data_IF_955896831098
#
_entry.id   IF_955896831098
#
_cell.length_a   1.000
_cell.length_b   1.000
_cell.length_c   1.000
_cell.angle_alpha   90.00
_cell.angle_beta   90.00
_cell.angle_gamma   90.00
#
_symmetry.space_group_name_H-M   'P 1'
#
loop_
_entity.id
_entity.type
_entity.pdbx_description
1 polymer ?
#
# COMPACT_ATOMS: atom_id res chain seq x y z
N UNK A 1 17.20 -3.50 8.38
CA UNK A 1 15.87 -3.61 8.87
C UNK A 1 15.11 -2.38 9.17
N UNK A 2 13.47 -2.72 8.96
CA UNK A 2 13.07 -1.17 8.71
C UNK A 2 12.84 -0.27 10.27
N UNK A 3 13.11 0.85 10.85
CA UNK A 3 13.08 1.32 11.96
C UNK A 3 11.93 2.04 12.05
N UNK A 4 10.80 1.47 10.89
CA UNK A 4 8.93 1.59 11.24
C UNK A 4 8.57 1.00 11.14
N UNK A 5 7.07 0.91 11.14
CA UNK A 5 6.09 0.29 10.16
C UNK A 5 5.80 0.99 9.40
N UNK A 6 5.04 0.20 7.75
CA UNK A 6 5.26 1.44 7.01
C UNK A 6 3.57 0.46 6.49
N UNK A 7 2.59 1.49 5.92
CA UNK A 7 1.29 0.91 5.33
C UNK A 7 1.45 2.09 4.25
N UNK A 8 -0.45 1.27 3.54
CA UNK A 8 -0.79 1.80 2.35
C UNK A 8 -1.82 2.39 2.55
N UNK A 9 -2.74 3.36 2.24
CA UNK A 9 -4.13 3.93 2.33
C UNK A 9 -4.42 3.05 1.40
N UNK A 10 -5.95 2.60 1.45
CA UNK A 10 -6.74 1.68 0.35
C UNK A 10 -7.93 2.53 0.99
N UNK A 11 -8.94 2.48 -0.26
CA UNK A 11 -10.27 2.70 0.05
C UNK A 11 -11.32 1.48 0.67
N UNK A 12 -11.96 2.59 1.54
CA UNK A 12 -12.75 1.37 2.37
C UNK A 12 -14.14 1.04 1.13
N UNK A 13 -14.34 -0.24 1.14
CA UNK A 13 -15.65 -0.40 0.49
C UNK A 13 -17.11 0.45 1.03
N UNK A 14 -17.61 0.89 1.90
CA UNK A 14 -18.21 2.05 2.53
C UNK A 14 -19.07 2.93 1.21
N UNK A 15 -20.18 2.39 1.56
CA UNK A 15 -21.47 3.30 0.88
C UNK A 15 -20.88 4.98 1.02
N UNK A 16 -20.70 5.79 -0.29
CA UNK A 16 -19.99 7.20 -0.25
C UNK A 16 -21.26 8.05 0.40
N UNK A 17 -20.97 8.31 1.95
CA UNK A 17 -22.15 9.56 2.48
C UNK A 17 -21.31 11.01 1.52
N UNK A 18 -22.92 11.26 0.80
CA UNK A 18 -22.81 12.52 0.61
C UNK A 18 -22.36 13.73 1.71
N UNK A 19 -20.95 14.44 1.21
CA UNK A 19 -20.54 15.83 1.82
C UNK A 19 -19.57 14.85 2.83
N UNK A 20 -19.17 13.83 2.77
CA UNK A 20 -18.29 13.03 3.81
C UNK A 20 -17.25 12.51 2.67
N UNK A 21 -16.00 12.63 3.08
CA UNK A 21 -14.52 12.13 2.52
C UNK A 21 -14.82 10.66 2.76
N UNK A 22 -14.96 9.33 2.10
CA UNK A 22 -14.44 7.94 2.35
C UNK A 22 -13.24 8.03 3.45
N UNK A 23 -13.37 7.20 4.39
CA UNK A 23 -12.14 6.79 5.29
C UNK A 23 -11.47 5.85 4.57
N UNK A 24 -10.14 6.46 4.52
CA UNK A 24 -8.82 5.51 4.12
C UNK A 24 -8.60 4.71 5.51
N UNK A 25 -8.70 3.56 5.35
CA UNK A 25 -7.90 2.07 5.88
C UNK A 25 -6.55 2.05 5.59
N UNK A 26 -5.31 1.41 6.74
CA UNK A 26 -4.16 2.22 6.02
C UNK A 26 -3.74 0.43 7.04
N UNK A 27 -3.35 0.00 5.48
CA UNK A 27 -2.84 -1.58 5.57
C UNK A 27 -1.59 -1.75 5.79
N UNK A 28 -1.32 -2.40 6.76
CA UNK A 28 0.64 -2.91 7.15
C UNK A 28 1.21 -3.82 6.07
N UNK A 29 2.37 -2.96 5.25
CA UNK A 29 2.65 -3.39 4.14
C UNK A 29 4.03 -4.19 4.25
N UNK A 30 4.38 -3.36 5.29
CA UNK A 30 6.08 -3.42 6.03
C UNK A 30 6.04 -3.54 7.79
N UNK A 31 6.35 -4.36 8.06
CA UNK A 31 6.57 -4.31 10.01
C UNK A 31 7.93 -3.63 10.26
N UNK A 32 7.41 -3.56 11.25
CA UNK A 32 9.27 -2.91 12.38
C UNK A 32 9.84 -4.40 12.25
N UNK A 33 10.99 -3.84 12.01
CA UNK A 33 12.43 -5.02 11.76
C UNK A 33 12.16 -5.35 10.68
N UNK A 34 11.57 -5.27 9.49
CA UNK A 34 11.44 -5.97 8.29
C UNK A 34 12.80 -5.86 7.60
N UNK A 35 13.06 -7.00 7.40
CA UNK A 35 15.02 -7.25 6.65
C UNK A 35 14.83 -6.81 5.43
N UNK A 36 15.99 -5.73 5.42
CA UNK A 36 16.09 -5.50 3.89
C UNK A 36 16.41 -6.87 2.85
N UNK A 37 16.34 -6.89 1.61
CA UNK A 37 16.19 -7.55 0.67
C UNK A 37 15.33 -8.90 0.84
N UNK A 38 14.49 -8.20 2.09
CA UNK A 38 12.92 -9.53 2.47
C UNK A 38 11.50 -9.10 1.98
N UNK A 39 10.91 -9.94 1.19
CA UNK A 39 9.72 -9.34 0.59
C UNK A 39 8.49 -9.50 1.94
N UNK A 40 7.81 -8.92 2.53
CA UNK A 40 6.51 -9.14 3.44
C UNK A 40 5.72 -10.50 2.51
N UNK A 41 4.60 -11.23 3.37
CA UNK A 41 4.25 -12.25 2.82
C UNK A 41 2.77 -11.34 2.16
N UNK A 42 2.34 -12.25 1.35
CA UNK A 42 1.18 -11.80 0.55
C UNK A 42 0.07 -12.12 1.41
N UNK A 43 -0.73 -11.29 1.83
CA UNK A 43 -1.72 -10.90 2.89
C UNK A 43 -2.89 -11.35 1.66
N UNK A 44 -3.80 -12.32 2.86
CA UNK A 44 -5.12 -12.69 1.41
C UNK A 44 -5.94 -11.76 1.13
N UNK A 45 -6.08 -10.49 1.76
CA UNK A 45 -6.80 -9.73 1.30
C UNK A 45 -6.70 -9.30 -0.20
N UNK A 46 -7.74 -8.82 -0.70
CA UNK A 46 -7.70 -8.38 -2.42
C UNK A 46 -8.24 -7.00 -2.22
N UNK A 47 -7.61 -6.25 -3.34
CA UNK A 47 -7.88 -4.92 -3.51
C UNK A 47 -8.39 -4.62 -5.05
N UNK A 48 -8.49 -3.32 -5.07
CA UNK A 48 -9.14 -2.87 -6.72
C UNK A 48 -8.12 -1.93 -7.15
N UNK A 49 -7.37 -1.93 -7.84
CA UNK A 49 -6.20 -1.26 -8.55
C UNK A 49 -7.15 -0.74 -9.91
N UNK A 50 -6.77 0.29 -10.35
CA UNK A 50 -7.66 1.31 -11.20
C UNK A 50 -5.97 1.10 -12.45
N UNK A 51 -5.79 0.84 -13.34
CA UNK A 51 -5.12 0.74 -14.32
C UNK A 51 -5.33 1.86 -15.37
N UNK A 52 -4.17 1.92 -16.24
CA UNK A 52 -4.59 3.22 -17.12
C UNK A 52 -5.08 4.27 -17.06
N UNK A 53 -5.43 5.04 -16.01
CA UNK A 53 -5.19 6.43 -15.57
C UNK A 53 -4.12 6.59 -14.04
N UNK A 54 -4.20 8.20 -14.01
CA UNK A 54 -3.65 8.42 -13.01
C UNK A 54 -4.59 8.07 -11.52
N UNK A 55 -3.04 7.57 -10.84
CA UNK A 55 -3.92 7.13 -9.12
C UNK A 55 -2.63 7.72 -8.40
N UNK A 56 -3.24 7.80 -7.12
CA UNK A 56 -2.93 8.34 -6.02
C UNK A 56 -2.26 7.52 -4.78
N UNK A 57 -1.39 6.97 -4.65
CA UNK A 57 -0.75 5.66 -3.37
C UNK A 57 -0.66 7.09 -2.32
N UNK A 58 -1.25 6.88 -1.08
CA UNK A 58 -0.95 7.03 0.10
C UNK A 58 -0.45 6.45 0.92
N UNK A 59 0.59 6.53 1.52
CA UNK A 59 1.64 5.98 2.49
C UNK A 59 1.84 6.66 3.84
N UNK A 60 1.95 5.67 4.95
CA UNK A 60 1.91 6.18 6.04
C UNK A 60 3.18 5.51 7.10
N UNK A 61 3.44 6.01 7.69
CA UNK A 61 4.77 5.71 8.68
C UNK A 61 4.48 5.45 10.15
N UNK A 62 4.70 4.78 11.12
CA UNK A 62 4.80 4.33 12.73
C UNK A 62 5.98 4.22 13.28
N UNK A 63 6.42 4.43 14.31
CA UNK A 63 7.68 4.37 14.74
C UNK A 63 6.73 3.87 16.63
N UNK A 64 5.60 3.99 16.59
CA UNK A 64 4.88 3.34 18.11
C UNK A 64 4.48 2.09 17.48
N UNK A 65 3.41 1.94 16.55
CA UNK A 65 2.87 0.79 16.13
C UNK A 65 3.96 -0.78 15.68
N UNK A 66 5.02 -0.63 16.44
CA UNK A 66 5.45 -2.07 16.58
C UNK A 66 5.44 -3.49 16.33
N UNK A 67 4.59 -3.59 16.47
CA UNK A 67 3.55 -4.85 16.59
C UNK A 67 2.87 -5.77 15.22
N UNK A 68 2.22 -4.42 14.81
CA UNK A 68 1.73 -5.11 13.46
C UNK A 68 2.02 -5.93 12.81
N UNK A 69 1.28 -6.81 11.85
CA UNK A 69 2.19 -7.65 11.11
C UNK A 69 1.71 -7.27 9.57
N UNK A 70 2.31 -7.96 8.66
CA UNK A 70 1.64 -7.71 6.86
C UNK A 70 0.58 -8.12 7.06
N UNK A 71 -0.59 -6.92 6.66
CA UNK A 71 -1.50 -7.16 6.41
C UNK A 71 -2.70 -7.14 7.74
N UNK A 72 -2.09 -6.14 8.27
CA UNK A 72 -3.00 -5.76 10.00
C UNK A 72 -3.76 -4.64 9.16
N UNK A 73 -4.96 -4.19 9.26
CA UNK A 73 -6.16 -3.17 8.49
C UNK A 73 -6.00 -2.52 9.69
N UNK A 74 -6.38 -1.16 9.79
CA UNK A 74 -6.27 -0.24 10.79
C UNK A 74 -7.86 0.62 9.76
N UNK A 75 -8.88 0.92 10.65
CA UNK A 75 -9.71 1.54 10.24
C UNK A 75 -9.85 2.66 10.88
N UNK A 76 -9.19 2.95 12.08
CA UNK A 76 -9.29 3.74 13.43
C UNK A 76 -7.11 4.19 13.86
N UNK A 77 -6.45 5.49 13.50
CA UNK A 77 -5.80 5.43 14.52
C UNK A 77 -5.71 6.86 15.54
N UNK A 78 -5.26 7.41 16.31
CA UNK A 78 -4.74 8.56 16.46
C UNK A 78 -4.06 9.31 16.04
N UNK A 79 -3.48 10.43 15.81
CA UNK A 79 -2.99 11.45 15.28
C UNK A 79 -1.13 11.53 15.57
N UNK A 80 -0.61 10.86 16.67
CA UNK A 80 0.63 10.54 16.69
C UNK A 80 1.31 8.97 16.54
N UNK A 81 0.07 8.07 16.15
CA UNK A 81 0.50 6.81 16.08
C UNK A 81 0.63 6.61 14.55
N UNK A 82 0.11 6.91 13.21
CA UNK A 82 0.28 7.01 11.65
C UNK A 82 1.08 8.44 11.38
N UNK A 83 2.22 8.78 10.76
CA UNK A 83 2.15 9.88 10.06
C UNK A 83 2.70 9.80 8.48
N UNK A 84 1.42 10.45 7.86
CA UNK A 84 1.59 10.12 5.96
C UNK A 84 2.92 10.97 5.66
N UNK A 85 3.04 9.78 4.83
CA UNK A 85 4.51 10.24 4.47
C UNK A 85 4.11 11.15 2.44
N UNK A 86 4.92 11.45 1.69
CA UNK A 86 4.83 11.78 0.60
C UNK A 86 4.06 10.62 -0.48
N UNK A 87 2.83 10.77 -1.08
CA UNK A 87 2.00 10.10 -1.52
C UNK A 87 2.85 9.67 -3.18
N UNK A 88 2.50 8.94 -3.57
CA UNK A 88 2.84 8.83 -5.09
C UNK A 88 2.06 8.55 -6.17
N UNK A 89 1.93 9.94 -7.29
CA UNK A 89 0.75 9.86 -8.11
C UNK A 89 1.86 8.83 -9.10
N UNK A 90 0.76 8.01 -9.15
CA UNK A 90 1.66 6.92 -11.13
C UNK A 90 0.19 6.73 -11.95
N UNK A 91 0.69 6.67 -13.37
CA UNK A 91 -0.31 5.81 -14.28
C UNK A 91 0.55 4.49 -14.29
N UNK A 92 -0.77 3.57 -13.66
CA UNK A 92 -0.35 2.31 -13.78
C UNK A 92 -0.90 1.67 -15.18
N UNK A 93 0.11 0.90 -16.19
CA UNK A 93 -0.16 0.60 -17.07
C UNK A 93 -0.95 -0.16 -17.38
N UNK A 94 -1.94 -0.28 -18.71
CA UNK A 94 -3.06 -1.16 -18.58
C UNK A 94 -3.18 -2.53 -18.99
N UNK A 95 -1.84 -2.66 -19.52
CA UNK A 95 -1.70 -4.33 -20.17
C UNK A 95 -2.33 -4.61 -20.96
N UNK A 96 -2.80 -4.37 -22.04
CA UNK A 96 -4.18 -4.68 -22.73
C UNK A 96 -5.69 -4.83 -22.26
N UNK A 97 -5.56 -3.93 -21.06
CA UNK A 97 -7.01 -3.50 -20.36
C UNK A 97 -7.69 -2.09 -20.66
N UNK A 98 -8.86 -2.19 -20.12
CA UNK A 98 -8.87 -0.88 -21.07
C UNK A 98 -8.89 0.07 -19.24
N UNK A 99 -8.15 1.68 -19.72
CA UNK A 99 -8.23 2.71 -19.21
C UNK A 99 -9.51 2.54 -18.21
N UNK A 100 -8.92 2.64 -16.93
CA UNK A 100 -9.76 3.02 -15.65
C UNK A 100 -10.88 1.43 -15.03
N UNK A 101 -10.02 0.33 -15.78
CA UNK A 101 -10.31 -0.74 -15.14
C UNK A 101 -9.58 -0.69 -13.68
N UNK A 102 -10.94 -2.03 -13.20
CA UNK A 102 -10.28 -2.22 -11.69
C UNK A 102 -10.27 -3.52 -11.84
N UNK A 103 -9.01 -3.85 -11.44
CA UNK A 103 -8.14 -5.36 -11.97
C UNK A 103 -8.06 -5.87 -10.14
N UNK A 104 -8.88 -7.10 -9.98
CA UNK A 104 -8.03 -7.47 -8.32
C UNK A 104 -7.00 -7.83 -8.19
N UNK A 105 -6.35 -7.06 -7.18
CA UNK A 105 -4.69 -7.39 -7.19
C UNK A 105 -4.20 -7.72 -5.13
N UNK A 106 -3.60 -8.27 -4.82
CA UNK A 106 -2.92 -8.55 -3.53
C UNK A 106 -1.87 -7.53 -3.71
N UNK A 107 -1.39 -7.07 -2.35
CA UNK A 107 -0.01 -6.29 -2.58
C UNK A 107 0.80 -6.90 -1.48
N UNK A 108 1.86 -6.65 -2.20
CA UNK A 108 3.18 -7.06 -1.34
C UNK A 108 4.07 -5.92 -1.31
N UNK A 109 4.74 -6.33 0.14
CA UNK A 109 5.91 -5.10 0.04
C UNK A 109 7.36 -5.74 0.03
N UNK A 110 8.35 -4.92 -0.48
CA UNK A 110 9.83 -5.19 0.29
C UNK A 110 10.33 -4.48 0.05
N UNK A 111 11.63 -4.26 1.34
CA UNK A 111 12.16 -3.08 1.37
C UNK A 111 13.81 -3.50 0.54
N UNK A 112 14.11 -2.75 -0.19
CA UNK A 112 15.40 -2.74 -1.10
C UNK A 112 16.76 -2.21 -0.05
N UNK A 113 17.68 -2.88 -0.68
CA UNK A 113 19.26 -2.65 0.57
C UNK A 113 19.71 -1.16 0.20
N UNK A 114 18.95 -0.11 -0.64
CA UNK A 114 19.14 0.93 -0.23
C UNK A 114 18.07 1.48 0.86
N UNK A 115 17.01 1.08 1.26
CA UNK A 115 16.36 1.38 2.22
C UNK A 115 15.06 2.08 1.79
N UNK A 116 14.51 1.55 0.33
CA UNK A 116 13.51 2.03 -0.38
C UNK A 116 12.08 1.27 -0.39
N UNK A 117 11.20 1.29 -0.08
CA UNK A 117 9.87 0.80 -0.13
C UNK A 117 9.19 0.79 -1.56
N UNK A 118 9.56 -1.09 -1.55
CA UNK A 118 8.58 -0.86 -3.06
C UNK A 118 7.47 -2.08 -2.69
N UNK A 119 6.17 -1.36 -3.40
CA UNK A 119 5.02 -1.89 -3.29
C UNK A 119 4.90 -2.52 -4.64
N UNK A 120 4.40 -4.32 -5.03
CA UNK A 120 3.98 -4.85 -5.80
C UNK A 120 2.86 -5.34 -5.57
N UNK A 121 1.62 -4.61 -6.71
CA UNK A 121 0.32 -5.45 -7.02
C UNK A 121 0.46 -6.13 -8.10
N UNK A 122 0.32 -7.53 -7.47
CA UNK A 122 0.16 -9.04 -7.74
C UNK A 122 -1.17 -9.17 -8.26
N UNK A 123 -2.19 -9.41 -9.45
CA UNK A 123 -3.11 -10.54 -10.09
C UNK A 123 -3.16 -11.39 -9.39
N UNK A 124 -4.67 -12.18 -9.60
CA UNK A 124 -4.39 -13.28 -9.32
C UNK A 124 -4.22 -14.07 -9.93
N UNK A 125 -4.19 -14.49 -11.10
CA UNK A 125 -4.01 -14.67 -12.76
C UNK A 125 -3.73 -13.20 -13.69
N UNK A 126 -2.56 -14.59 -14.82
CA UNK A 126 -1.63 -13.66 -15.37
C UNK A 126 -0.67 -13.39 -14.85
N UNK A 127 0.45 -12.90 -15.42
CA UNK A 127 2.09 -12.69 -15.14
C UNK A 127 2.12 -11.03 -15.15
N UNK A 128 1.28 -10.29 -15.62
CA UNK A 128 1.20 -8.94 -15.10
C UNK A 128 1.61 -8.08 -13.51
N UNK A 129 2.54 -8.15 -13.19
CA UNK A 129 2.81 -7.47 -12.03
C UNK A 129 2.93 -5.36 -11.95
N UNK A 130 2.17 -4.95 -11.06
CA UNK A 130 2.73 -3.35 -11.44
C UNK A 130 3.46 -3.18 -9.81
N UNK A 131 4.07 -2.04 -9.94
CA UNK A 131 5.23 -1.84 -9.00
C UNK A 131 5.09 -0.33 -8.73
N UNK A 132 5.50 0.48 -7.61
CA UNK A 132 5.35 1.46 -7.39
C UNK A 132 6.32 1.37 -5.98
N UNK A 133 7.13 2.08 -6.09
CA UNK A 133 8.60 2.34 -5.56
C UNK A 133 8.49 3.93 -5.08
N UNK A 134 8.66 3.81 -3.59
CA UNK A 134 8.95 4.95 -2.74
C UNK A 134 10.22 5.08 -1.61
N UNK A 135 10.45 5.88 -1.54
CA UNK A 135 11.94 6.46 -0.95
C UNK A 135 11.11 6.76 0.47
N UNK A 136 11.37 5.87 1.66
CA UNK A 136 10.73 5.83 2.75
C UNK A 136 12.07 6.66 3.63
N UNK A 137 12.48 8.38 3.43
CA UNK A 137 13.17 9.56 4.33
C UNK A 137 12.96 8.65 5.63
N UNK A 138 13.75 8.59 6.77
CA UNK A 138 14.39 8.11 7.95
C UNK A 138 14.73 9.27 8.83
#
# INVERSE_FOLDING_TARGET
GTAQSYYVGVESSMPAVPGMEPPVLALCIAPFGMEEGSAGELPPQEFGLIVGEPVRFRFFGSSVRRHDQVGTLLDYWDEDELQELEGIEATLPAEGRTPGEVVPVRLSAAVTETGTLRLEAVPRGGAERWKVEFEVRS
#
